data_IF_122312245515
#
_entry.id   IF_122312245515
#
_cell.length_a   1.000
_cell.length_b   1.000
_cell.length_c   1.000
_cell.angle_alpha   90.00
_cell.angle_beta   90.00
_cell.angle_gamma   90.00
#
_symmetry.space_group_name_H-M   'P 1'
#
loop_
_entity.id
_entity.type
_entity.pdbx_description
1 polymer ?
#
# COMPACT_ATOMS: atom_id res chain seq x y z
N UNK A 1 0.75 -7.04 -15.10
CA UNK A 1 -0.30 -8.08 -14.33
C UNK A 1 0.38 -8.01 -12.43
N UNK A 2 -0.21 -7.85 -12.05
CA UNK A 2 -0.04 -7.82 -10.36
C UNK A 2 0.01 -9.15 -10.06
N UNK A 3 0.55 -9.97 -8.83
CA UNK A 3 0.79 -11.12 -8.69
C UNK A 3 0.92 -11.17 -6.98
N UNK A 4 -0.05 -11.58 -6.30
CA UNK A 4 0.01 -11.93 -4.82
C UNK A 4 1.01 -13.03 -4.68
N UNK A 5 2.12 -12.95 -3.85
CA UNK A 5 3.17 -13.88 -3.77
C UNK A 5 3.30 -13.99 -2.52
N UNK A 6 3.73 -15.58 -2.09
CA UNK A 6 3.87 -15.57 0.00
C UNK A 6 5.37 -15.00 -0.47
N UNK A 7 5.91 -14.23 0.83
CA UNK A 7 7.12 -13.85 0.98
C UNK A 7 8.31 -14.71 1.22
N UNK A 8 8.06 -16.01 1.49
CA UNK A 8 9.08 -17.11 1.15
C UNK A 8 9.22 -17.22 -0.35
N UNK A 9 8.87 -17.16 -0.80
CA UNK A 9 9.52 -16.87 -2.60
C UNK A 9 10.96 -16.13 -2.69
N UNK A 10 11.98 -16.23 -3.21
CA UNK A 10 13.23 -15.56 -3.49
C UNK A 10 13.00 -14.92 -4.74
N UNK A 11 12.88 -13.93 -4.90
CA UNK A 11 12.91 -12.73 -6.04
C UNK A 11 14.47 -12.35 -6.38
N UNK A 12 15.59 -13.31 -7.03
CA UNK A 12 17.04 -12.45 -7.22
C UNK A 12 17.23 -11.27 -7.82
N UNK A 13 16.06 -10.78 -8.61
CA UNK A 13 16.29 -9.35 -9.40
C UNK A 13 15.41 -8.48 -9.08
N UNK A 14 14.30 -8.64 -8.15
CA UNK A 14 13.42 -7.47 -7.65
C UNK A 14 13.42 -6.64 -6.22
N UNK A 15 13.74 -5.41 -6.18
CA UNK A 15 13.46 -5.22 -5.01
C UNK A 15 12.74 -4.96 -4.08
N UNK A 16 12.34 -5.86 -3.04
CA UNK A 16 11.67 -5.50 -1.88
C UNK A 16 11.41 -4.57 -1.14
N UNK A 17 9.95 -3.92 -0.97
CA UNK A 17 9.83 -2.73 0.10
C UNK A 17 8.84 -3.53 0.90
N UNK A 18 9.53 -3.55 2.11
CA UNK A 18 8.29 -3.51 3.48
C UNK A 18 7.83 -2.60 3.89
N UNK A 19 6.86 -2.79 4.04
CA UNK A 19 5.51 -1.91 4.73
C UNK A 19 5.27 -2.75 6.22
N UNK A 20 5.62 -1.11 7.28
CA UNK A 20 5.68 -1.69 8.34
C UNK A 20 3.78 -1.03 9.34
N UNK A 21 3.78 -1.76 10.28
CA UNK A 21 2.41 -1.71 10.61
C UNK A 21 1.92 0.39 11.06
N UNK A 22 0.88 0.78 10.81
CA UNK A 22 0.51 1.26 10.48
C UNK A 22 1.41 2.40 9.81
N UNK A 23 1.78 1.97 8.25
CA UNK A 23 1.87 2.51 7.18
C UNK A 23 1.95 2.13 6.15
N UNK A 24 2.37 2.58 4.35
CA UNK A 24 2.24 2.49 3.88
C UNK A 24 2.92 2.11 2.50
N UNK A 25 3.12 2.02 1.53
CA UNK A 25 4.20 2.51 0.62
C UNK A 25 3.17 2.04 -0.62
N UNK A 26 3.95 2.93 -1.77
CA UNK A 26 3.37 2.93 -3.31
C UNK A 26 4.84 2.52 -4.46
N UNK A 27 4.42 1.76 -4.61
CA UNK A 27 5.51 1.33 -5.97
C UNK A 27 5.05 0.72 -7.24
N UNK A 28 5.66 1.01 -8.19
CA UNK A 28 5.65 0.62 -9.39
C UNK A 28 6.35 -0.66 -9.39
N UNK A 29 6.32 -1.49 -10.92
CA UNK A 29 6.96 -2.79 -11.37
C UNK A 29 8.33 -2.13 -11.63
N UNK A 30 9.48 -2.75 -11.29
CA UNK A 30 9.38 -4.02 -11.25
C UNK A 30 9.76 -4.64 -9.35
N UNK A 31 9.06 -3.53 -8.29
CA UNK A 31 9.38 -3.55 -6.64
C UNK A 31 8.23 -4.83 -6.76
N UNK A 32 9.01 -5.16 -5.14
CA UNK A 32 7.59 -5.86 -4.28
C UNK A 32 7.43 -5.37 -3.25
N UNK A 33 6.15 -5.08 -3.11
CA UNK A 33 5.76 -4.56 -2.10
C UNK A 33 5.19 -5.84 -0.80
N UNK A 34 5.75 -5.90 0.27
CA UNK A 34 5.99 -6.79 1.27
C UNK A 34 5.31 -6.47 2.88
N UNK A 35 4.62 -6.91 3.70
CA UNK A 35 4.22 -6.96 5.06
C UNK A 35 4.27 -8.28 5.86
N UNK A 36 4.72 -7.96 7.31
CA UNK A 36 4.96 -9.07 8.01
C UNK A 36 4.43 -8.94 9.16
N UNK A 37 3.83 -9.81 9.75
CA UNK A 37 3.14 -9.91 11.40
C UNK A 37 1.46 -9.46 11.16
N UNK A 38 1.03 -9.67 10.08
CA UNK A 38 -0.34 -9.39 10.17
C UNK A 38 -1.42 -9.80 11.37
N UNK A 39 -0.76 -10.65 11.74
CA UNK A 39 -1.76 -11.27 12.74
C UNK A 39 -3.66 -10.71 12.91
N UNK A 40 -4.45 -10.16 13.67
CA UNK A 40 -5.28 -9.55 13.52
C UNK A 40 -5.42 -8.52 12.62
N UNK A 41 -4.56 -7.46 12.32
CA UNK A 41 -4.16 -6.75 11.43
C UNK A 41 -4.70 -7.05 9.92
N UNK A 42 -4.74 -6.24 9.09
CA UNK A 42 -5.52 -5.83 7.41
C UNK A 42 -4.78 -5.31 6.92
N UNK A 43 -4.11 -6.01 5.86
CA UNK A 43 -3.25 -5.61 4.40
C UNK A 43 -4.66 -5.14 3.35
N UNK A 44 -4.45 -4.09 3.13
CA UNK A 44 -5.46 -3.25 2.00
C UNK A 44 -3.99 -3.23 0.21
N UNK A 45 -4.60 -3.36 -0.25
CA UNK A 45 -4.02 -3.47 -2.07
C UNK A 45 -4.92 -2.74 -2.44
N UNK A 46 -4.16 -1.70 -2.75
CA UNK A 46 -4.40 -1.06 -4.35
C UNK A 46 -3.73 -0.80 -5.29
N UNK A 47 -4.27 -1.31 -6.41
CA UNK A 47 -3.89 -1.79 -7.77
C UNK A 47 -4.12 -0.38 -8.85
N UNK A 48 -3.09 0.26 -9.84
CA UNK A 48 -3.72 0.30 -11.21
C UNK A 48 -3.19 -0.34 -12.21
N UNK A 49 -3.87 -0.79 -12.76
CA UNK A 49 -3.31 -2.23 -13.61
C UNK A 49 -2.89 -1.15 -15.36
N UNK A 50 -2.91 -0.47 -15.69
CA UNK A 50 -3.00 0.67 -16.55
C UNK A 50 -0.95 1.21 -16.39
N UNK A 51 -1.26 1.79 -15.00
CA UNK A 51 -0.18 3.02 -15.02
C UNK A 51 0.89 1.57 -14.35
N UNK A 52 0.23 0.31 -13.72
CA UNK A 52 1.10 -1.15 -13.11
C UNK A 52 1.88 -0.71 -11.91
N UNK A 53 1.29 0.78 -10.91
CA UNK A 53 1.63 1.05 -10.14
C UNK A 53 0.68 0.81 -8.74
N UNK A 54 1.04 0.07 -7.75
CA UNK A 54 0.29 -0.15 -6.48
C UNK A 54 0.76 0.37 -5.12
N UNK A 55 -0.36 0.65 -4.35
CA UNK A 55 0.12 0.58 -2.63
C UNK A 55 -0.31 -0.23 -2.08
N UNK A 56 -0.17 -0.73 -0.86
CA UNK A 56 0.37 -1.61 0.18
C UNK A 56 0.17 -1.08 1.20
N UNK A 57 -1.01 -1.47 2.35
CA UNK A 57 -1.57 -0.45 3.38
C UNK A 57 -1.58 -1.41 4.67
N UNK A 58 -0.78 -1.56 5.73
CA UNK A 58 -0.83 -2.04 6.77
C UNK A 58 -1.74 -1.36 8.18
N UNK A 59 -3.00 -1.75 7.82
CA UNK A 59 -3.79 -1.01 8.97
C UNK A 59 -4.21 -1.84 10.02
N UNK A 60 -4.25 -1.28 11.35
CA UNK A 60 -4.85 -2.08 12.50
C UNK A 60 -6.29 -2.30 12.85
N UNK A 61 -7.09 -1.21 12.79
CA UNK A 61 -8.09 -0.39 13.55
C UNK A 61 -9.09 -0.05 11.82
N UNK A 62 -10.42 -0.29 12.26
CA UNK A 62 -11.44 0.43 11.75
C UNK A 62 -11.59 1.87 11.32
N UNK A 63 -11.26 2.62 12.90
CA UNK A 63 -11.89 3.71 12.27
C UNK A 63 -10.89 4.83 13.79
N UNK A 64 -10.40 5.62 13.49
CA UNK A 64 -9.91 7.00 14.78
C UNK A 64 -11.03 6.74 15.72
N UNK A 65 -10.60 7.19 16.95
CA UNK A 65 -11.18 7.39 17.91
C UNK A 65 -10.97 8.88 18.15
N UNK A 66 -12.29 9.54 18.26
CA UNK A 66 -11.97 11.15 18.20
C UNK A 66 -11.74 11.48 19.03
N UNK A 67 -11.31 11.34 20.66
CA UNK A 67 -10.43 11.58 21.64
C UNK A 67 -8.92 11.79 21.64
N UNK A 68 -8.41 10.97 20.72
CA UNK A 68 -6.76 11.04 20.55
C UNK A 68 -7.01 10.50 19.12
N UNK A 69 -7.04 11.71 17.87
CA UNK A 69 -6.52 12.15 16.98
C UNK A 69 -4.55 11.14 16.70
N UNK A 70 -4.50 9.89 16.38
CA UNK A 70 -2.70 9.68 16.00
C UNK A 70 -3.47 9.17 14.91
N UNK A 71 -1.76 8.85 14.29
CA UNK A 71 -1.38 8.27 12.95
C UNK A 71 -2.54 7.35 12.07
N UNK A 72 -3.25 8.32 10.97
CA UNK A 72 -4.48 8.06 10.16
C UNK A 72 -4.27 6.60 9.52
N UNK A 73 -2.59 6.54 9.17
CA UNK A 73 -2.26 4.94 8.47
C UNK A 73 -2.34 3.68 9.70
N UNK A 74 -2.86 3.86 10.86
CA UNK A 74 -3.35 2.77 11.65
C UNK A 74 -4.81 2.29 11.34
N UNK A 75 -5.65 2.96 10.64
CA UNK A 75 -7.06 2.89 10.66
C UNK A 75 -7.36 2.48 9.03
N UNK A 76 -8.45 2.13 9.06
CA UNK A 76 -8.96 1.59 7.83
C UNK A 76 -9.63 2.63 6.77
N UNK A 77 -10.44 3.40 7.79
CA UNK A 77 -11.76 4.20 7.33
C UNK A 77 -10.31 5.32 6.64
N UNK A 78 -9.40 6.20 7.30
CA UNK A 78 -8.85 7.18 6.47
C UNK A 78 -7.52 7.23 5.97
N UNK A 79 -6.96 5.25 5.82
CA UNK A 79 -5.61 5.41 5.21
C UNK A 79 -6.58 4.73 3.73
N UNK A 80 -7.34 4.29 3.30
CA UNK A 80 -7.96 4.21 2.01
C UNK A 80 -7.63 5.33 1.05
N UNK A 81 -8.51 6.55 1.81
CA UNK A 81 -8.98 7.86 0.83
C UNK A 81 -7.70 7.96 1.02
N UNK A 82 -7.04 8.40 1.73
CA UNK A 82 -5.58 9.29 1.69
C UNK A 82 -4.45 8.46 0.30
N UNK A 83 -4.64 7.37 0.84
CA UNK A 83 -3.42 6.66 -0.11
C UNK A 83 -3.67 6.62 -1.53
N UNK A 84 -5.15 6.53 -1.56
CA UNK A 84 -5.86 6.30 -3.03
C UNK A 84 -5.63 8.05 -3.43
N UNK A 85 -5.64 8.72 -2.66
CA UNK A 85 -5.57 10.24 -3.66
C UNK A 85 -4.21 10.50 -3.82
N UNK A 86 -3.18 9.49 -2.95
CA UNK A 86 -1.88 9.78 -3.65
C UNK A 86 -1.44 8.58 -4.84
N UNK A 87 -2.17 7.85 -4.81
CA UNK A 87 -2.07 6.83 -5.82
C UNK A 87 -2.16 7.41 -7.59
N UNK A 88 -3.54 7.82 -7.09
CA UNK A 88 -3.95 9.03 -8.09
C UNK A 88 -3.06 9.96 -8.65
N UNK A 89 -2.59 10.89 -7.91
CA UNK A 89 -1.83 11.95 -8.22
C UNK A 89 -0.07 11.26 -8.34
N UNK A 90 0.13 10.25 -8.41
CA UNK A 90 1.05 9.54 -8.69
C UNK A 90 0.84 9.11 -10.43
N UNK A 91 -0.25 8.20 -10.51
CA UNK A 91 -0.27 7.97 -11.88
C UNK A 91 -0.78 8.88 -12.91
N UNK A 92 -1.69 10.18 -12.35
CA UNK A 92 -1.78 11.43 -13.11
C UNK A 92 -0.79 12.49 -13.44
N UNK A 93 0.69 12.28 -12.55
CA UNK A 93 1.73 13.34 -12.96
C UNK A 93 2.62 12.32 -14.00
N UNK A 94 2.55 10.92 -14.13
CA UNK A 94 3.37 10.33 -15.36
C UNK A 94 2.63 9.87 -16.73
N UNK A 95 1.65 10.89 -17.09
CA UNK A 95 0.90 10.93 -18.20
C UNK A 95 1.46 12.28 -18.74
N UNK A 96 2.35 11.88 -19.82
CA UNK A 96 2.02 11.36 -21.41
C UNK A 96 0.74 10.96 -21.42
N UNK A 97 -0.15 12.15 -21.39
CA UNK A 97 -1.82 11.56 -21.32
C UNK A 97 -1.56 13.34 -22.56
N UNK A 98 -1.29 13.60 -23.78
CA UNK A 98 -1.51 14.24 -25.01
C UNK A 98 -1.52 13.65 -25.87
#
# INVERSE_FOLDING_TARGET
MMMLVKVEKFFPNKQMITVSIGDYKIASNPKILATYALGSCVAIILYDRFERIGALIHAMLPEPKISRPDNPMKYVRTSIPIVLSELIKICFIDEHWR
#
